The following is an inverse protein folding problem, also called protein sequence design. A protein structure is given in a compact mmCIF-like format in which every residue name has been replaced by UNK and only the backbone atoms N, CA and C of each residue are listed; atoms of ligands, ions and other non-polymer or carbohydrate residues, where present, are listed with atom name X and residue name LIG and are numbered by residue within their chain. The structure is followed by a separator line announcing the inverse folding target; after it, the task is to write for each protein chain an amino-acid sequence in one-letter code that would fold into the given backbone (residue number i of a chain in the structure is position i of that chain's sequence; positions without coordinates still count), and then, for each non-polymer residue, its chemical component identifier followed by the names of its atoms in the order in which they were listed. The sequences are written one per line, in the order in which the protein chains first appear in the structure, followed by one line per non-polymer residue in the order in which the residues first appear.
data_IF_427754579461
#
_entry.id   IF_427754579461
#
_cell.length_a   1.000
_cell.length_b   1.000
_cell.length_c   1.000
_cell.angle_alpha   90.00
_cell.angle_beta   90.00
_cell.angle_gamma   90.00
#
_symmetry.space_group_name_H-M   'P 1'
#
loop_
_entity.id
_entity.type
_entity.pdbx_description
1 polymer ?
#
# COMPACT_ATOMS: atom_id res chain seq x y z
N UNK A 1 -3.68 -27.87 -7.72
CA UNK A 1 -3.65 -27.00 -6.22
C UNK A 1 -2.00 -27.41 -5.55
N UNK A 2 -0.87 -27.87 -5.76
CA UNK A 2 0.08 -28.29 -4.86
C UNK A 2 1.07 -27.23 -5.61
N UNK A 3 1.14 -26.69 -7.06
CA UNK A 3 1.55 -25.46 -7.44
C UNK A 3 1.63 -24.20 -6.55
N UNK A 4 0.20 -24.14 -7.05
CA UNK A 4 -0.38 -22.80 -6.00
C UNK A 4 0.26 -22.75 -3.99
N UNK A 5 0.22 -23.85 -3.67
CA UNK A 5 0.69 -23.72 -2.18
C UNK A 5 2.15 -24.02 -1.89
N UNK A 6 2.66 -24.21 -2.99
CA UNK A 6 4.25 -24.32 -2.87
C UNK A 6 4.52 -22.99 -3.17
N UNK A 7 4.18 -22.40 -3.97
CA UNK A 7 4.95 -20.79 -4.67
C UNK A 7 4.27 -19.92 -3.35
N UNK A 8 2.93 -19.89 -3.00
CA UNK A 8 2.24 -19.24 -1.51
C UNK A 8 3.56 -19.39 -0.73
N UNK A 9 3.84 -20.62 -0.20
CA UNK A 9 4.39 -20.68 0.65
C UNK A 9 5.73 -20.38 1.06
N UNK A 10 6.10 -20.92 -0.27
CA UNK A 10 8.20 -20.12 -0.48
C UNK A 10 8.41 -18.92 -0.65
N UNK A 11 7.39 -18.04 -1.39
CA UNK A 11 7.28 -17.01 -1.43
C UNK A 11 7.13 -16.19 -0.24
N UNK A 12 6.35 -16.92 1.10
CA UNK A 12 6.12 -16.52 2.03
C UNK A 12 7.68 -16.53 2.41
N UNK A 13 7.94 -17.68 2.90
CA UNK A 13 9.37 -17.94 3.32
C UNK A 13 9.98 -17.18 2.96
N UNK A 14 10.73 -16.67 1.62
CA UNK A 14 11.69 -15.79 1.33
C UNK A 14 11.28 -14.68 2.03
N UNK A 15 10.15 -13.94 1.25
CA UNK A 15 10.35 -12.79 2.08
C UNK A 15 10.70 -12.36 3.87
N UNK A 16 9.67 -13.69 4.27
CA UNK A 16 9.97 -13.55 6.07
C UNK A 16 11.16 -13.78 6.58
N UNK A 17 12.10 -14.72 5.81
CA UNK A 17 13.39 -14.57 6.00
C UNK A 17 14.35 -14.32 5.87
N UNK A 18 14.52 -13.49 4.74
CA UNK A 18 15.66 -12.93 3.95
C UNK A 18 15.68 -11.53 3.57
N UNK A 19 13.99 -11.11 3.98
CA UNK A 19 14.48 -9.59 4.08
C UNK A 19 15.15 -8.79 5.07
N UNK A 20 15.54 -9.83 6.28
CA UNK A 20 16.68 -9.10 7.03
C UNK A 20 18.52 -8.80 6.56
N UNK A 21 18.00 -9.92 5.48
CA UNK A 21 19.84 -9.99 4.67
C UNK A 21 19.29 -8.59 3.97
N UNK A 22 18.31 -8.51 3.09
CA UNK A 22 18.19 -7.50 2.43
C UNK A 22 18.59 -5.91 3.01
N UNK A 23 17.70 -5.96 4.37
CA UNK A 23 17.95 -4.72 4.96
C UNK A 23 19.51 -4.27 5.06
N UNK A 24 20.21 -5.37 5.79
CA UNK A 24 21.63 -5.56 5.89
C UNK A 24 22.39 -4.11 4.65
N UNK A 25 21.95 -4.92 3.39
CA UNK A 25 22.42 -4.52 2.04
C UNK A 25 21.87 -3.46 1.68
N UNK A 26 20.82 -2.97 2.25
CA UNK A 26 20.45 -1.42 1.72
C UNK A 26 20.96 -0.67 2.37
N UNK A 27 20.91 -1.26 3.76
CA UNK A 27 21.70 -0.10 4.68
C UNK A 27 23.45 0.15 4.19
N UNK A 28 23.81 -0.87 4.09
CA UNK A 28 25.48 -0.94 3.57
C UNK A 28 25.35 0.06 2.12
N UNK A 29 23.98 -0.07 0.74
CA UNK A 29 24.25 0.74 0.23
C UNK A 29 23.91 2.15 -0.13
N UNK A 30 23.79 2.94 1.56
CA UNK A 30 22.92 3.57 1.86
C UNK A 30 21.71 4.55 0.84
N UNK A 31 20.69 3.34 0.79
CA UNK A 31 19.64 3.52 0.34
C UNK A 31 18.23 3.79 1.09
N UNK A 32 18.39 4.73 2.16
CA UNK A 32 17.82 5.30 2.54
C UNK A 32 16.96 6.37 2.52
N UNK A 33 15.69 6.45 2.76
CA UNK A 33 14.53 7.67 2.22
C UNK A 33 14.94 8.60 2.52
N UNK A 34 14.80 9.87 1.80
CA UNK A 34 15.11 11.37 2.14
C UNK A 34 13.76 12.02 2.12
N UNK A 35 13.48 12.87 3.44
CA UNK A 35 12.68 13.76 4.17
C UNK A 35 12.06 14.27 2.70
N UNK A 36 10.67 14.27 2.84
CA UNK A 36 10.05 15.36 2.20
C UNK A 36 9.77 16.72 3.36
N UNK A 37 9.71 18.04 3.19
CA UNK A 37 9.24 18.92 4.16
C UNK A 37 8.19 19.22 4.10
N UNK A 38 6.85 18.58 3.38
CA UNK A 38 5.83 18.90 3.17
C UNK A 38 4.74 17.97 3.84
N UNK A 39 5.36 16.93 4.84
CA UNK A 39 4.52 15.90 5.17
C UNK A 39 4.33 15.89 7.11
N UNK A 40 3.34 15.46 7.32
CA UNK A 40 3.12 15.17 9.07
C UNK A 40 3.93 15.30 9.58
N UNK A 41 4.44 15.82 10.70
CA UNK A 41 5.55 15.66 11.82
C UNK A 41 6.39 14.74 12.15
N UNK A 42 5.23 13.88 11.98
CA UNK A 42 5.25 12.43 12.67
C UNK A 42 6.19 11.61 12.22
N UNK A 43 6.31 12.03 10.36
CA UNK A 43 7.25 11.86 9.32
C UNK A 43 8.92 12.27 9.46
N UNK A 44 9.00 12.58 10.88
CA UNK A 44 10.58 13.17 10.94
C UNK A 44 11.08 12.38 11.93
N UNK A 45 10.58 11.05 12.47
CA UNK A 45 11.46 10.50 12.95
C UNK A 45 11.32 8.75 12.28
N UNK A 46 10.89 9.25 10.60
CA UNK A 46 10.87 7.40 9.78
C UNK A 46 12.36 8.45 9.28
N UNK A 47 13.30 8.88 9.65
CA UNK A 47 14.91 8.75 8.66
C UNK A 47 15.66 7.66 8.95
N UNK A 48 16.64 7.68 7.69
CA UNK A 48 17.20 6.45 7.13
C UNK A 48 16.70 5.16 7.01
N UNK A 49 15.26 4.51 7.32
CA UNK A 49 14.69 3.44 6.78
C UNK A 49 15.03 3.01 5.80
N UNK A 50 15.76 2.03 5.03
CA UNK A 50 15.79 1.76 3.61
C UNK A 50 14.66 1.73 2.85
N UNK A 51 14.74 2.32 1.61
CA UNK A 51 13.51 2.36 0.66
C UNK A 51 13.56 1.10 -0.21
N UNK A 52 12.92 0.44 -1.18
CA UNK A 52 12.97 -0.31 -2.28
C UNK A 52 12.95 -1.92 -1.87
N UNK A 53 12.11 -1.93 -0.73
CA UNK A 53 11.58 -3.16 -0.44
C UNK A 53 10.71 -4.34 -1.21
N UNK A 54 9.97 -3.33 -2.60
CA UNK A 54 9.57 -4.08 -3.85
C UNK A 54 10.08 -5.02 -4.61
N UNK A 55 11.96 -4.52 -4.35
CA UNK A 55 12.61 -5.79 -4.99
C UNK A 55 12.37 -7.41 -4.11
N UNK A 56 12.40 -6.79 -2.76
CA UNK A 56 12.28 -8.51 -2.26
C UNK A 56 11.05 -9.53 -2.30
N UNK A 57 10.17 -8.56 -2.26
CA UNK A 57 8.38 -9.37 -2.78
C UNK A 57 8.20 -9.21 -4.30
N UNK A 58 8.79 -8.57 -4.78
CA UNK A 58 9.18 -9.03 -6.35
C UNK A 58 9.06 -10.20 -6.71
N UNK A 59 11.03 -10.00 -6.17
CA UNK A 59 11.66 -11.36 -6.47
C UNK A 59 11.18 -12.69 -5.54
N UNK A 60 10.77 -12.66 -4.26
CA UNK A 60 9.89 -13.90 -3.97
C UNK A 60 9.08 -14.55 -4.68
N UNK A 61 7.85 -13.21 -4.98
CA UNK A 61 7.29 -13.71 -5.95
C UNK A 61 7.45 -14.54 -7.07
N UNK A 62 7.91 -14.29 -8.07
CA UNK A 62 8.87 -14.86 -9.54
C UNK A 62 9.50 -15.89 -8.86
N UNK A 63 10.15 -16.51 -7.85
CA UNK A 63 11.10 -17.33 -7.38
C UNK A 63 9.83 -18.51 -6.86
N UNK A 64 9.00 -17.70 -5.57
CA UNK A 64 7.87 -18.71 -5.81
C UNK A 64 7.34 -19.45 -6.83
N UNK A 65 6.58 -18.35 -7.75
CA UNK A 65 6.09 -18.65 -9.05
C UNK A 65 7.12 -20.34 -9.68
N UNK A 66 8.21 -19.90 -10.03
CA UNK A 66 8.99 -21.12 -10.70
C UNK A 66 9.17 -22.24 -10.01
N UNK A 67 9.60 -21.99 -8.34
CA UNK A 67 9.84 -23.27 -7.25
C UNK A 67 8.15 -24.30 -7.60
N UNK A 68 7.44 -23.72 -7.35
CA UNK A 68 5.82 -24.05 -7.58
C UNK A 68 5.77 -25.02 -8.73
N UNK A 69 6.04 -24.10 -9.98
CA UNK A 69 5.73 -24.82 -11.05
C UNK A 69 6.70 -26.02 -11.20
N UNK A 70 8.49 -25.98 -10.82
CA UNK A 70 9.35 -27.07 -11.00
C UNK A 70 8.74 -27.90 -9.90
N UNK A 71 8.63 -27.63 -8.80
CA UNK A 71 8.21 -28.85 -7.77
C UNK A 71 6.85 -29.91 -8.72
N UNK A 72 5.58 -28.99 -9.15
CA UNK A 72 4.53 -29.51 -9.66
C UNK A 72 5.31 -30.42 -10.80
N UNK A 73 5.77 -29.88 -11.31
CA UNK A 73 6.25 -30.48 -12.84
C UNK A 73 5.10 -30.33 -13.97
N UNK A 74 4.52 -29.02 -13.49
CA UNK A 74 3.28 -28.30 -14.53
C UNK A 74 3.67 -27.19 -15.52
N UNK A 75 4.03 -27.19 -16.93
CA UNK A 75 4.38 -25.81 -17.19
C UNK A 75 3.50 -24.64 -17.18
N UNK A 76 4.83 -23.58 -17.11
CA UNK A 76 4.60 -22.05 -16.78
C UNK A 76 3.81 -21.51 -17.97
N UNK A 77 2.68 -20.83 -17.63
CA UNK A 77 1.80 -19.98 -18.76
C UNK A 77 2.20 -19.07 -19.22
N UNK A 78 1.59 -18.56 -20.50
CA UNK A 78 1.93 -17.08 -20.97
C UNK A 78 0.95 -16.25 -19.75
N UNK A 79 -0.21 -16.50 -19.33
CA UNK A 79 -0.37 -15.37 -18.72
C UNK A 79 0.03 -15.43 -17.17
N UNK A 80 0.97 -15.55 -16.26
CA UNK A 80 1.66 -15.71 -15.30
C UNK A 80 2.82 -15.01 -15.67
N UNK A 81 3.76 -14.87 -16.98
CA UNK A 81 4.58 -14.05 -17.61
C UNK A 81 4.05 -12.83 -17.59
N UNK A 82 3.01 -12.61 -18.38
CA UNK A 82 2.70 -11.32 -18.47
C UNK A 82 1.75 -10.35 -17.33
N UNK A 83 1.50 -11.49 -16.13
CA UNK A 83 1.75 -10.71 -14.72
C UNK A 83 2.96 -10.66 -14.38
N UNK A 84 4.02 -11.11 -14.38
CA UNK A 84 5.13 -10.85 -13.87
C UNK A 84 5.86 -10.49 -14.85
N UNK A 85 5.44 -10.12 -15.80
CA UNK A 85 6.69 -8.54 -16.75
C UNK A 85 5.57 -7.48 -16.49
N UNK A 86 4.38 -7.33 -15.87
CA UNK A 86 3.71 -6.23 -15.55
C UNK A 86 4.06 -5.44 -14.55
N UNK A 87 4.09 -6.24 -13.50
CA UNK A 87 4.64 -6.39 -12.26
C UNK A 87 5.99 -5.89 -12.15
N UNK A 88 6.62 -6.75 -12.84
CA UNK A 88 8.69 -6.34 -12.98
C UNK A 88 8.56 -4.85 -13.28
N UNK A 89 8.00 -4.64 -15.11
CA UNK A 89 7.87 -3.38 -15.77
C UNK A 89 7.73 -2.54 -15.13
N UNK A 90 6.51 -2.09 -14.51
CA UNK A 90 6.36 -1.24 -13.62
C UNK A 90 7.24 -0.63 -12.37
N UNK A 91 7.17 -2.11 -11.88
CA UNK A 91 8.33 -2.07 -10.89
C UNK A 91 10.21 -1.47 -10.67
N UNK A 92 10.24 -1.74 -12.39
CA UNK A 92 11.37 -0.99 -12.96
C UNK A 92 11.30 0.47 -12.96
N UNK A 93 9.83 0.95 -13.59
CA UNK A 93 10.04 2.37 -14.08
C UNK A 93 10.24 2.98 -12.12
N UNK A 94 9.36 2.59 -11.03
CA UNK A 94 9.60 2.80 -9.79
C UNK A 94 10.66 2.76 -9.26
N UNK A 95 11.41 1.08 -9.43
CA UNK A 95 12.96 1.57 -8.77
C UNK A 95 13.84 2.90 -9.53
N UNK A 96 13.47 3.23 -10.95
CA UNK A 96 14.61 4.13 -11.40
C UNK A 96 13.76 5.33 -10.44
N UNK A 97 13.26 5.54 -10.33
CA UNK A 97 12.32 6.67 -9.49
C UNK A 97 13.31 6.95 -8.35
N UNK A 98 13.09 5.15 -7.24
CA UNK A 98 13.70 5.68 -6.34
C UNK A 98 15.13 5.74 -6.26
N UNK A 99 15.98 4.89 -6.96
CA UNK A 99 17.28 5.22 -7.42
C UNK A 99 17.66 6.61 -7.75
N UNK A 100 16.85 7.34 -8.31
CA UNK A 100 17.22 8.86 -8.97
C UNK A 100 16.93 9.95 -7.48
N UNK A 101 15.93 9.27 -6.64
CA UNK A 101 16.10 9.99 -5.39
C UNK A 101 16.98 10.14 -4.57
N UNK A 102 18.00 8.63 -4.40
CA UNK A 102 18.79 8.70 -3.86
C UNK A 102 20.09 8.88 -4.20
N UNK A 103 20.39 8.69 -5.43
CA UNK A 103 21.31 9.14 -6.03
C UNK A 103 21.88 10.93 -6.12
N UNK A 104 20.56 11.53 -6.36
CA UNK A 104 20.66 12.82 -6.16
C UNK A 104 20.04 13.59 -4.90
N UNK A 105 19.89 12.62 -3.59
CA UNK A 105 19.83 12.65 -2.46
C UNK A 105 18.58 13.92 -2.21
N UNK A 106 17.53 13.75 -3.07
CA UNK A 106 16.60 14.61 -2.58
C UNK A 106 14.91 13.91 -2.25
N UNK A 107 14.32 14.68 -2.56
CA UNK A 107 12.88 13.74 -2.11
C UNK A 107 12.33 14.00 -3.81
N UNK A 108 12.61 14.50 -4.74
CA UNK A 108 12.25 14.71 -6.01
C UNK A 108 12.81 13.55 -6.57
N UNK A 109 12.30 12.76 -7.34
CA UNK A 109 12.24 11.60 -8.30
C UNK A 109 12.55 11.90 -10.07
N UNK A 110 12.20 11.05 -10.87
CA UNK A 110 11.82 11.31 -11.78
C UNK A 110 10.88 12.50 -12.45
N UNK A 111 10.29 13.07 -13.40
CA UNK A 111 9.31 14.31 -13.56
C UNK A 111 8.19 12.92 -13.92
N UNK A 112 6.71 13.42 -13.06
CA UNK A 112 5.87 13.08 -13.37
C UNK A 112 5.00 12.38 -14.45
N UNK A 113 5.27 12.69 -15.56
CA UNK A 113 5.17 12.30 -16.81
C UNK A 113 5.95 11.61 -17.50
N UNK A 114 7.48 11.24 -17.13
CA UNK A 114 8.49 10.53 -17.56
C UNK A 114 7.90 9.09 -17.10
N UNK A 115 7.64 9.37 -15.77
CA UNK A 115 6.85 7.88 -14.63
C UNK A 115 5.61 7.45 -15.94
N UNK A 116 4.27 8.24 -16.02
CA UNK A 116 3.87 7.99 -17.03
C UNK A 116 3.74 7.15 -18.21
N UNK A 117 5.40 7.97 -18.71
CA UNK A 117 5.54 7.57 -20.01
C UNK A 117 6.30 5.89 -20.08
N UNK A 118 6.75 5.63 -18.76
CA UNK A 118 7.42 4.39 -18.77
C UNK A 118 5.78 3.46 -18.27
N UNK A 119 4.96 3.80 -17.64
CA UNK A 119 3.62 2.80 -17.45
C UNK A 119 3.64 2.60 -18.73
N UNK A 120 2.99 3.68 -19.91
CA UNK A 120 2.34 3.24 -20.58
C UNK A 120 3.15 2.26 -21.88
N UNK A 121 4.59 2.39 -21.64
CA UNK A 121 5.10 1.80 -22.19
C UNK A 121 5.11 0.18 -21.80
N UNK A 122 5.12 0.17 -20.98
CA UNK A 122 5.39 -1.53 -20.12
C UNK A 122 3.83 -1.75 -20.42
N UNK A 123 2.43 -0.98 -20.20
CA UNK A 123 0.87 -1.35 -20.30
C UNK A 123 1.10 -1.52 -22.11
N UNK A 124 1.55 -0.88 -22.53
CA UNK A 124 1.28 -0.81 -24.18
C UNK A 124 2.32 -2.55 -24.77
N UNK A 125 3.03 -2.79 -24.23
CA UNK A 125 3.85 -4.17 -24.65
C UNK A 125 2.93 -5.31 -24.14
N UNK A 126 2.49 -4.77 -22.86
CA UNK A 126 1.55 -6.15 -21.71
C UNK A 126 0.05 -5.90 -23.53
N UNK A 127 -0.56 -4.92 -23.46
CA UNK A 127 -1.77 -5.08 -24.39
C UNK A 127 -1.49 -5.44 -25.45
N UNK A 128 -0.47 -5.09 -26.36
CA UNK A 128 0.15 -6.29 -27.43
C UNK A 128 0.05 -7.58 -28.20
N UNK A 129 0.88 -8.13 -26.50
CA UNK A 129 1.27 -9.67 -26.48
C UNK A 129 0.16 -10.14 -25.52
N UNK A 130 -0.79 -9.35 -25.46
CA UNK A 130 -2.20 -10.27 -24.45
C UNK A 130 -3.10 -10.69 -25.22
N UNK A 131 -3.24 -10.11 -26.57
CA UNK A 131 -4.23 -10.18 -27.57
C UNK A 131 -3.27 -10.86 -28.64
N UNK A 132 -2.06 -10.82 -28.76
CA UNK A 132 -1.24 -11.63 -29.86
C UNK A 132 -1.91 -13.22 -30.00
N UNK A 133 -2.17 -13.25 -31.45
CA UNK A 133 -2.46 -15.02 -31.71
C UNK A 133 -1.60 -15.64 -31.63
N UNK A 134 -0.26 -15.27 -31.46
CA UNK A 134 0.85 -15.97 -31.46
C UNK A 134 1.07 -17.03 -30.34
N UNK A 135 0.15 -16.44 -29.05
CA UNK A 135 0.04 -17.13 -27.59
C UNK A 135 -0.79 -18.00 -27.74
N UNK A 136 -2.08 -18.25 -28.80
CA UNK A 136 -3.56 -18.77 -28.58
C UNK A 136 -3.08 -20.56 -27.58
N UNK A 137 -3.59 -20.73 -26.93
CA UNK A 137 -3.42 -21.40 -26.05
C UNK A 137 -4.47 -23.07 -26.92
N UNK A 138 -4.39 -24.17 -26.68
CA UNK A 138 -4.79 -25.33 -27.09
C UNK A 138 -6.78 -25.21 -27.27
N UNK A 139 -7.29 -24.21 -26.85
CA UNK A 139 -8.68 -24.36 -27.08
C UNK A 139 -8.66 -22.67 -27.89
N UNK A 140 -7.80 -21.82 -28.49
CA UNK A 140 -7.96 -20.91 -29.21
C UNK A 140 -8.00 -19.88 -28.63
N UNK A 141 -7.70 -19.63 -26.99
CA UNK A 141 -7.79 -18.22 -26.63
C UNK A 141 -6.41 -17.35 -26.05
N UNK A 142 -6.80 -16.45 -26.72
CA UNK A 142 -5.87 -14.90 -26.21
C UNK A 142 -5.81 -14.84 -24.58
N UNK A 143 -4.53 -14.60 -24.05
CA UNK A 143 -4.34 -14.16 -23.10
C UNK A 143 -5.49 -13.44 -22.16
N UNK A 144 -6.00 -11.80 -22.89
CA UNK A 144 -6.78 -11.34 -22.50
C UNK A 144 -7.78 -11.53 -23.44
N UNK A 145 -9.17 -10.90 -23.46
CA UNK A 145 -10.26 -11.02 -23.92
C UNK A 145 -10.22 -9.69 -24.55
N UNK A 146 -11.06 -9.24 -26.19
CA UNK A 146 -11.26 -8.47 -27.25
C UNK A 146 -12.35 -7.16 -26.63
N UNK A 147 -13.02 -8.48 -25.12
CA UNK A 147 -14.17 -7.45 -24.98
C UNK A 147 -13.97 -6.66 -23.37
N UNK A 148 -14.84 -5.54 -23.10
CA UNK A 148 -14.50 -5.05 -21.78
C UNK A 148 -15.26 -5.86 -20.22
N UNK A 149 -14.83 -6.40 -19.70
CA UNK A 149 -15.33 -7.37 -18.63
C UNK A 149 -15.54 -6.80 -17.29
N UNK A 150 -16.42 -7.11 -16.61
CA UNK A 150 -17.05 -6.71 -15.37
C UNK A 150 -16.86 -8.30 -14.35
N UNK A 151 -17.45 -9.17 -14.27
CA UNK A 151 -17.34 -10.48 -13.76
C UNK A 151 -17.27 -11.57 -14.94
N UNK A 152 -17.80 -11.02 -16.32
CA UNK A 152 -17.48 -12.10 -17.41
C UNK A 152 -17.34 -10.69 -18.55
N UNK A 153 -17.31 -10.87 -20.34
CA UNK A 153 -17.02 -10.34 -21.27
C UNK A 153 -18.56 -9.34 -21.22
N UNK A 154 -18.79 -8.30 -21.59
CA UNK A 154 -19.76 -7.96 -22.00
C UNK A 154 -20.09 -8.02 -23.55
N UNK A 155 -21.17 -8.48 -23.76
CA UNK A 155 -21.34 -9.27 -25.06
C UNK A 155 -21.22 -7.67 -26.28
N UNK A 156 -21.84 -6.38 -25.90
CA UNK A 156 -21.96 -5.42 -26.60
C UNK A 156 -21.15 -4.55 -27.09
N UNK A 157 -19.79 -4.68 -25.75
CA UNK A 157 -18.65 -4.19 -25.30
C UNK A 157 -17.59 -4.71 -26.06
N UNK A 158 -17.66 -4.98 -27.51
CA UNK A 158 -16.06 -5.61 -27.66
C UNK A 158 -15.61 -4.09 -28.38
N UNK A 159 -14.06 -3.96 -28.12
CA UNK A 159 -13.15 -2.88 -28.68
C UNK A 159 -12.87 -2.96 -30.09
N UNK A 160 -13.06 -4.54 -30.69
CA UNK A 160 -12.20 -5.29 -31.97
C UNK A 160 -13.35 -5.04 -32.72
N UNK A 161 -14.95 -4.19 -32.85
CA UNK A 161 -15.98 -4.64 -33.10
C UNK A 161 -16.03 -3.81 -34.37
N UNK A 162 -15.01 -2.65 -34.49
CA UNK A 162 -14.43 -1.22 -35.79
C UNK A 162 -13.41 -1.85 -36.62
N UNK A 163 -12.87 -3.51 -36.57
CA UNK A 163 -11.79 -4.07 -37.21
C UNK A 163 -10.77 -4.18 -36.04
N UNK A 164 -9.62 -4.51 -36.35
CA UNK A 164 -8.60 -5.07 -36.17
C UNK A 164 -7.56 -4.06 -35.86
N UNK A 165 -7.35 -2.90 -36.46
CA UNK A 165 -5.93 -1.64 -35.86
C UNK A 165 -6.67 -0.45 -35.23
N UNK A 166 -8.05 -0.75 -35.25
CA UNK A 166 -8.42 0.28 -34.53
C UNK A 166 -9.35 0.04 -33.34
N UNK A 167 -9.21 -1.32 -33.26
CA UNK A 167 -9.51 -2.54 -32.05
C UNK A 167 -8.25 -2.76 -31.06
N UNK A 168 -6.94 -2.91 -31.75
CA UNK A 168 -5.99 -2.81 -30.79
C UNK A 168 -5.08 -1.50 -30.26
N UNK A 169 -6.00 -0.38 -30.86
CA UNK A 169 -6.14 0.91 -30.62
C UNK A 169 -6.55 1.39 -29.39
N UNK A 170 -7.82 0.83 -29.50
CA UNK A 170 -9.30 1.05 -28.23
C UNK A 170 -8.45 0.02 -26.81
N UNK A 171 -7.96 -1.29 -27.45
CA UNK A 171 -7.49 -1.73 -26.21
C UNK A 171 -6.45 -1.72 -25.80
N UNK A 172 -5.22 -1.03 -26.22
CA UNK A 172 -4.18 -0.47 -25.80
C UNK A 172 -4.27 0.80 -24.76
N UNK A 173 -5.15 1.89 -25.68
CA UNK A 173 -5.84 2.84 -24.55
C UNK A 173 -6.44 2.16 -23.29
N UNK A 174 -7.39 1.02 -23.92
CA UNK A 174 -8.28 0.77 -22.55
C UNK A 174 -7.30 0.00 -21.29
N UNK A 175 -5.92 -0.88 -21.40
CA UNK A 175 -5.14 -1.73 -21.37
C UNK A 175 -4.42 -0.56 -20.04
N UNK A 176 -3.62 0.76 -21.01
CA UNK A 176 -3.36 1.28 -20.28
C UNK A 176 -4.13 2.78 -18.94
N UNK A 177 -4.64 2.57 -19.62
CA UNK A 177 -6.03 3.80 -18.63
C UNK A 177 -6.56 3.01 -17.02
N UNK A 178 -6.35 1.65 -17.23
CA UNK A 178 -6.70 0.75 -16.40
C UNK A 178 -4.88 0.38 -15.39
N UNK A 179 -4.19 0.60 -16.18
CA UNK A 179 -2.63 0.08 -15.46
C UNK A 179 -2.12 1.72 -15.16
N UNK A 180 -2.38 2.97 -15.31
CA UNK A 180 -1.80 3.87 -15.06
C UNK A 180 -2.96 4.10 -13.83
N UNK A 181 -3.55 4.05 -14.03
CA UNK A 181 -4.78 3.93 -12.72
C UNK A 181 -4.28 3.24 -11.57
N UNK A 182 -4.34 2.38 -11.45
CA UNK A 182 -3.64 1.58 -10.39
C UNK A 182 -2.96 1.34 -9.87
N UNK A 183 -1.19 1.93 -10.83
CA UNK A 183 0.22 1.84 -10.27
C UNK A 183 -0.12 3.14 -9.51
N UNK A 184 -0.73 3.74 -9.88
CA UNK A 184 -0.78 5.48 -9.11
C UNK A 184 -1.83 5.12 -8.09
N UNK A 185 -2.45 4.53 -7.65
CA UNK A 185 -3.74 4.59 -7.01
C UNK A 185 -3.01 3.98 -5.62
N UNK A 186 -2.28 2.51 -6.22
CA UNK A 186 -1.14 1.56 -5.07
C UNK A 186 -0.17 3.26 -4.17
N UNK A 187 0.38 3.68 -5.30
CA UNK A 187 1.63 4.22 -5.02
C UNK A 187 0.93 5.56 -3.95
N UNK A 188 -0.07 5.94 -4.27
CA UNK A 188 -0.89 7.30 -3.09
C UNK A 188 -1.59 6.57 -1.56
N UNK A 189 -1.83 5.26 -2.03
CA UNK A 189 -2.01 4.38 -0.93
C UNK A 189 -0.96 4.42 0.10
N UNK A 190 0.13 4.20 -0.37
CA UNK A 190 1.65 3.67 0.25
C UNK A 190 2.24 5.21 1.09
N UNK A 191 1.04 5.47 1.81
CA UNK A 191 1.45 6.45 2.92
C UNK A 191 1.83 6.48 4.04
N UNK A 192 1.50 4.77 4.50
CA UNK A 192 1.53 4.53 5.85
C UNK A 192 2.29 3.47 6.01
N UNK A 193 2.66 2.99 6.96
CA UNK A 193 3.44 1.60 7.44
C UNK A 193 2.36 0.51 7.23
N UNK A 194 2.68 -0.15 6.03
CA UNK A 194 1.20 -1.51 5.98
C UNK A 194 0.49 -1.29 5.42
N UNK A 195 -0.42 0.22 4.77
CA UNK A 195 -1.11 0.18 4.58
C UNK A 195 -1.65 -0.01 3.03
N UNK A 196 -0.89 -0.10 1.87
CA UNK A 196 -1.17 -0.48 1.01
C UNK A 196 -0.48 -2.08 0.84
N UNK A 197 0.71 -2.42 1.22
CA UNK A 197 0.72 -4.08 1.34
C UNK A 197 -0.13 -5.01 1.78
N UNK A 198 -0.86 -4.34 2.79
CA UNK A 198 -2.09 -5.09 3.85
C UNK A 198 -3.41 -5.10 2.89
N UNK A 199 -3.37 -3.60 2.33
CA UNK A 199 -4.57 -3.67 1.42
C UNK A 199 -4.40 -4.16 0.10
N UNK A 200 -3.25 -4.35 -0.63
CA UNK A 200 -3.00 -5.17 -1.71
C UNK A 200 -2.87 -7.00 -1.19
N UNK A 201 -2.49 -7.18 -0.31
CA UNK A 201 -3.00 -8.92 0.19
C UNK A 201 -4.14 -9.31 0.22
N UNK A 202 -5.19 -8.76 0.33
CA UNK A 202 -6.58 -8.83 0.62
C UNK A 202 -7.04 -8.63 -1.29
N UNK A 203 -7.04 -7.45 -1.54
CA UNK A 203 -6.84 -7.67 -3.18
C UNK A 203 -6.69 -8.76 -3.95
N UNK A 204 -5.21 -9.45 -3.86
CA UNK A 204 -4.16 -9.83 -5.09
C UNK A 204 -4.92 -11.62 -4.24
N UNK A 205 -5.26 -11.68 -2.97
CA UNK A 205 -6.11 -13.07 -2.51
C UNK A 205 -7.44 -13.27 -2.81
N UNK A 206 -8.38 -12.01 -3.39
CA UNK A 206 -9.52 -12.28 -4.45
C UNK A 206 -9.16 -12.85 -5.82
N UNK A 207 -8.26 -12.26 -5.90
CA UNK A 207 -7.65 -13.22 -7.92
C UNK A 207 -7.24 -14.60 -7.49
N UNK A 208 -6.92 -15.06 -6.26
CA UNK A 208 -6.48 -16.11 -5.91
C UNK A 208 -7.94 -17.24 -6.08
N UNK A 209 -8.82 -16.56 -5.13
CA UNK A 209 -10.29 -17.09 -5.71
C UNK A 209 -10.97 -17.01 -6.96
N UNK A 210 -10.78 -15.77 -7.08
CA UNK A 210 -11.24 -15.51 -9.18
C UNK A 210 -10.57 -16.80 -9.92
N UNK A 211 -9.45 -16.71 -9.56
CA UNK A 211 -8.69 -17.72 -10.94
C UNK A 211 -8.98 -19.44 -10.02
N UNK A 212 -9.05 -19.44 -9.42
CA UNK A 212 -9.56 -20.98 -9.13
C UNK A 212 -10.93 -21.12 -8.96
N UNK A 213 -11.84 -20.58 -8.60
CA UNK A 213 -13.10 -20.39 -9.13
C UNK A 213 -13.46 -20.71 -11.19
N UNK A 214 -12.86 -19.70 -11.29
CA UNK A 214 -12.87 -19.97 -13.10
C UNK A 214 -12.58 -21.03 -13.78
N UNK A 215 -11.29 -21.31 -12.72
CA UNK A 215 -10.64 -22.96 -13.35
C UNK A 215 -11.49 -24.22 -13.54
N UNK A 216 -12.48 -24.34 -11.74
CA UNK A 216 -13.69 -25.14 -11.93
C UNK A 216 -14.85 -24.98 -12.44
N UNK A 217 -14.65 -23.75 -13.01
CA UNK A 217 -16.23 -23.38 -13.73
C UNK A 217 -15.81 -23.18 -14.98
N UNK A 218 -14.80 -23.58 -16.03
CA UNK A 218 -13.94 -23.58 -17.29
C UNK A 218 -15.23 -24.18 -18.82
N UNK A 219 -15.14 -23.23 -19.37
CA UNK A 219 -16.02 -23.62 -20.42
C UNK A 219 -15.35 -25.20 -21.20
N UNK A 220 -13.96 -25.26 -20.98
CA UNK A 220 -13.20 -26.18 -21.63
C UNK A 220 -13.19 -27.72 -20.35
N UNK A 221 -14.16 -27.22 -19.39
CA UNK A 221 -13.83 -28.24 -18.05
C UNK A 221 -14.80 -29.74 -18.75
N UNK A 222 -14.33 -30.46 -18.77
CA UNK A 222 -15.27 -32.03 -19.55
C UNK A 222 -15.95 -31.94 -18.11
N UNK A 223 -16.14 -32.02 -16.71
CA UNK A 223 -16.37 -32.49 -15.56
C UNK A 223 -17.83 -31.49 -15.44
N UNK A 224 -17.62 -30.02 -15.76
CA UNK A 224 -18.99 -28.99 -15.71
C UNK A 224 -20.33 -29.75 -15.82
N UNK A 225 -20.82 -29.51 -15.02
CA UNK A 225 -22.47 -29.25 -15.25
C UNK A 225 -23.26 -28.92 -16.01
N UNK A 226 -23.80 -30.05 -16.73
CA UNK A 226 -24.25 -29.04 -18.10
C UNK A 226 -25.63 -28.22 -17.59
N UNK A 227 -26.61 -28.41 -16.25
CA UNK A 227 -27.06 -27.33 -15.93
C UNK A 227 -26.62 -25.79 -15.98
N UNK A 228 -25.53 -25.65 -15.91
CA UNK A 228 -24.60 -24.39 -15.14
C UNK A 228 -23.34 -23.79 -16.66
N UNK A 229 -23.55 -24.71 -17.57
CA UNK A 229 -22.36 -25.06 -19.01
C UNK A 229 -22.87 -24.12 -19.84
N UNK A 230 -24.07 -23.22 -19.72
CA UNK A 230 -24.37 -21.58 -20.67
C UNK A 230 -23.45 -20.62 -19.49
N UNK A 231 -23.55 -20.70 -18.30
CA UNK A 231 -22.38 -19.43 -17.35
C UNK A 231 -21.33 -19.92 -17.37
N UNK A 232 -20.45 -20.62 -17.52
CA UNK A 232 -19.01 -21.14 -17.70
C UNK A 232 -18.14 -19.60 -18.18
N UNK A 233 -16.67 -19.78 -17.77
CA UNK A 233 -15.84 -18.86 -17.86
C UNK A 233 -14.88 -19.70 -19.26
N UNK A 234 -14.75 -18.32 -20.18
CA UNK A 234 -13.61 -18.42 -21.56
C UNK A 234 -12.22 -17.77 -20.74
N UNK A 235 -11.75 -18.53 -19.77
CA UNK A 235 -10.79 -17.80 -19.24
C UNK A 235 -9.33 -18.84 -19.78
N UNK A 236 -8.31 -17.93 -20.07
CA UNK A 236 -7.22 -18.95 -20.24
C UNK A 236 -5.96 -19.01 -19.03
N UNK A 237 -6.21 -20.26 -18.93
CA UNK A 237 -5.30 -20.44 -17.82
C UNK A 237 -5.42 -20.17 -16.54
N UNK A 238 -6.70 -20.11 -15.68
CA UNK A 238 -7.11 -19.52 -14.52
C UNK A 238 -6.48 -19.99 -13.04
N UNK A 239 -6.14 -21.33 -13.60
CA UNK A 239 -5.55 -22.13 -12.32
C UNK A 239 -3.85 -21.35 -12.05
N UNK A 240 -3.28 -20.53 -13.36
CA UNK A 240 -1.73 -20.23 -13.25
C UNK A 240 -2.00 -18.46 -12.79
N UNK A 241 -2.71 -18.45 -13.26
CA UNK A 241 -3.45 -17.38 -12.59
C UNK A 241 -3.27 -17.14 -10.82
N UNK A 242 -4.12 -17.91 -10.87
CA UNK A 242 -4.61 -18.31 -9.61
C UNK A 242 -3.15 -18.13 -8.15
N UNK A 243 -1.89 -19.38 -8.98
CA UNK A 243 -0.85 -19.86 -8.42
C UNK A 243 0.14 -18.75 -8.36
N UNK A 244 0.27 -17.68 -9.38
CA UNK A 244 1.25 -16.29 -9.15
C UNK A 244 0.35 -15.50 -8.59
N UNK A 245 -1.14 -15.16 -8.25
CA UNK A 245 -1.27 -14.47 -7.36
C UNK A 245 -0.98 -14.85 -6.03
N UNK A 246 -1.19 -16.36 -5.55
CA UNK A 246 -1.19 -16.64 -4.23
C UNK A 246 0.51 -16.41 -4.11
N UNK A 247 1.80 -16.51 -5.33
CA UNK A 247 3.02 -16.11 -4.78
C UNK A 247 3.39 -14.65 -4.52
N UNK A 248 2.58 -13.89 -5.26
CA UNK A 248 2.25 -12.12 -4.61
C UNK A 248 1.74 -12.19 -3.33
N UNK A 249 0.55 -12.61 -3.31
CA UNK A 249 0.10 -12.85 -1.90
C UNK A 249 1.24 -12.97 -0.76
N UNK A 250 1.76 -14.30 -0.89
CA UNK A 250 2.59 -14.64 0.32
C UNK A 250 4.05 -13.94 0.24
N UNK A 251 4.64 -13.57 -0.93
CA UNK A 251 5.51 -12.77 -0.55
C UNK A 251 4.98 -11.41 0.30
N UNK A 252 4.45 -11.04 -0.11
CA UNK A 252 3.21 -9.60 0.11
C UNK A 252 3.17 -9.80 2.09
N UNK A 253 2.72 -10.95 2.52
CA UNK A 253 2.61 -11.41 3.79
C UNK A 253 3.82 -11.46 4.88
N UNK A 254 4.75 -12.06 4.45
CA UNK A 254 6.21 -11.93 4.65
C UNK A 254 7.10 -10.91 4.96
N UNK A 255 6.65 -10.03 3.27
CA UNK A 255 7.40 -8.60 3.55
C UNK A 255 6.46 -7.54 4.68
N UNK A 256 5.06 -7.63 5.01
CA UNK A 256 4.48 -7.02 6.26
C UNK A 256 5.06 -7.39 7.41
N UNK A 257 5.80 -8.47 7.59
CA UNK A 257 6.13 -8.57 9.12
C UNK A 257 7.35 -7.44 9.44
N UNK A 258 8.03 -7.14 8.05
CA UNK A 258 8.47 -5.97 8.07
C UNK A 258 8.47 -4.87 7.85
N UNK A 259 7.55 -4.57 6.88
CA UNK A 259 6.71 -3.00 6.70
C UNK A 259 5.51 -2.33 7.88
N UNK A 260 5.12 -3.55 8.59
CA UNK A 260 4.27 -2.81 9.91
C UNK A 260 4.88 -2.33 10.90
N UNK A 261 3.94 -1.10 11.28
CA UNK A 261 4.69 0.26 12.11
C UNK A 261 5.06 -0.24 13.40
N UNK A 262 6.42 -0.05 14.00
CA UNK A 262 7.21 1.15 12.99
C UNK A 262 8.25 0.16 11.98
N UNK A 263 8.16 0.51 10.70
CA UNK A 263 8.40 -0.78 9.64
C UNK A 263 9.70 -0.13 9.42
N UNK A 264 10.73 -1.36 9.31
CA UNK A 264 12.00 -1.54 8.69
C UNK A 264 12.56 -1.41 7.38
N UNK A 265 11.43 -1.46 7.30
CA UNK A 265 11.81 -1.46 5.42
C UNK A 265 11.08 -0.95 4.34
N UNK A 266 10.58 0.32 3.64
CA UNK A 266 9.52 0.68 2.98
C UNK A 266 9.57 0.34 1.21
N UNK A 267 8.46 0.07 0.87
CA UNK A 267 8.01 -0.87 -0.30
C UNK A 267 9.05 0.08 -1.42
N UNK A 268 8.73 1.36 -1.39
CA UNK A 268 9.08 2.80 -2.42
C UNK A 268 8.45 2.29 -3.68
N UNK A 269 8.48 3.31 -4.72
CA UNK A 269 7.66 3.22 -5.59
C UNK A 269 7.80 1.83 -6.60
N UNK A 270 9.18 1.14 -6.21
CA UNK A 270 9.80 0.40 -6.80
C UNK A 270 8.32 -0.71 -6.52
N UNK A 271 7.55 -1.21 -5.67
CA UNK A 271 6.81 -1.88 -4.87
C UNK A 271 5.43 -1.66 -5.18
N UNK A 272 5.09 -0.40 -5.03
CA UNK A 272 3.57 0.25 -5.25
C UNK A 272 3.35 0.34 -6.75
N UNK A 273 4.24 0.72 -7.30
CA UNK A 273 4.25 0.55 -8.97
C UNK A 273 3.85 -0.41 -9.10
N UNK A 274 4.64 -1.69 -8.95
CA UNK A 274 5.21 -3.34 -9.57
C UNK A 274 3.57 -4.02 -8.78
N UNK A 275 3.16 -3.46 -7.96
CA UNK A 275 1.72 -4.02 -7.23
C UNK A 275 0.40 -3.02 -8.03
N UNK A 276 0.27 -2.25 -8.42
CA UNK A 276 -0.17 -1.89 -9.36
C UNK A 276 -0.47 -2.13 -10.30
N UNK A 277 0.58 -2.57 -11.09
CA UNK A 277 1.16 -3.05 -12.69
C UNK A 277 0.12 -4.70 -12.33
N UNK A 278 0.98 -5.55 -11.00
CA UNK A 278 -0.17 -6.59 -10.64
C UNK A 278 -1.38 -7.16 -10.97
N UNK A 279 -1.86 -6.30 -10.33
CA UNK A 279 -3.56 -5.75 -10.05
C UNK A 279 -4.07 -5.59 -11.33
N UNK A 280 -3.54 -4.67 -11.99
CA UNK A 280 -3.70 -4.18 -13.15
C UNK A 280 -4.09 -5.69 -14.29
N UNK A 281 -2.83 -6.39 -14.40
CA UNK A 281 -2.77 -7.13 -15.15
C UNK A 281 -3.31 -8.60 -14.67
N UNK A 282 -3.69 -8.76 -13.23
CA UNK A 282 -4.82 -9.86 -12.83
C UNK A 282 -5.79 -9.57 -13.47
N UNK A 283 -6.49 -8.07 -13.03
CA UNK A 283 -7.68 -7.68 -13.35
C UNK A 283 -7.86 -8.33 -15.23
N UNK A 284 -7.35 -7.79 -15.79
CA UNK A 284 -7.64 -8.00 -17.55
C UNK A 284 -7.28 -9.40 -18.18
N UNK A 285 -6.55 -10.15 -16.94
CA UNK A 285 -6.23 -11.49 -18.08
C UNK A 285 -7.43 -12.40 -17.29
N UNK A 286 -7.68 -12.29 -16.31
CA UNK A 286 -8.82 -13.21 -15.73
C UNK A 286 -10.02 -12.52 -16.14
N UNK A 287 -10.23 -11.41 -17.15
CA UNK A 287 -11.59 -10.55 -17.44
C UNK A 287 -12.67 -9.66 -16.30
N UNK A 288 -12.14 -9.77 -15.53
CA UNK A 288 -12.30 -8.98 -14.17
C UNK A 288 -12.32 -7.64 -14.04
N UNK A 289 -12.10 -6.36 -15.17
CA UNK A 289 -11.34 -5.27 -15.19
C UNK A 289 -12.53 -4.41 -14.42
N UNK A 290 -13.61 -4.21 -14.89
CA UNK A 290 -14.84 -3.33 -13.84
C UNK A 290 -14.79 -3.71 -12.61
N UNK A 291 -14.41 -5.23 -12.17
CA UNK A 291 -14.89 -5.58 -10.61
C UNK A 291 -13.32 -5.21 -10.21
N UNK A 292 -12.42 -4.94 -10.57
CA UNK A 292 -10.92 -4.19 -9.80
C UNK A 292 -11.29 -3.11 -8.96
N UNK A 293 -12.59 -2.50 -9.66
CA UNK A 293 -13.09 -0.75 -8.72
C UNK A 293 -13.35 -1.50 -7.35
N UNK A 294 -14.03 -2.44 -7.59
CA UNK A 294 -14.69 -2.93 -6.23
C UNK A 294 -13.66 -3.81 -5.56
N UNK A 295 -12.59 -4.64 -5.90
CA UNK A 295 -11.32 -5.25 -5.33
C UNK A 295 -10.63 -4.37 -4.53
N UNK A 296 -10.17 -3.12 -5.23
CA UNK A 296 -9.26 -2.30 -5.43
C UNK A 296 -9.83 -0.91 -4.49
N UNK A 297 -11.44 -1.28 -3.70
CA UNK A 297 -11.97 -0.42 -3.33
C UNK A 297 -11.29 0.59 -2.33
N UNK A 298 -10.13 0.33 -1.63
CA UNK A 298 -9.60 0.70 -0.75
C UNK A 298 -8.60 2.08 -1.44
N UNK A 299 -7.72 1.79 -2.40
CA UNK A 299 -7.10 2.21 -3.46
C UNK A 299 -7.67 3.28 -3.84
N UNK A 300 -9.11 2.99 -4.63
CA UNK A 300 -9.89 4.01 -5.03
C UNK A 300 -10.62 4.94 -4.27
N UNK A 301 -10.75 4.67 -3.12
CA UNK A 301 -11.15 5.73 -2.06
C UNK A 301 -10.20 6.87 -1.70
N UNK A 302 -8.60 6.22 -1.39
CA UNK A 302 -7.60 6.82 -1.03
C UNK A 302 -7.26 7.44 -2.18
N UNK A 303 -6.98 7.48 -3.37
CA UNK A 303 -7.21 8.47 -4.96
C UNK A 303 -8.16 9.07 -4.99
N UNK A 304 -9.25 8.33 -4.87
CA UNK A 304 -10.66 9.57 -5.09
C UNK A 304 -10.34 10.85 -4.51
N UNK A 305 -9.84 10.29 -3.17
CA UNK A 305 -9.87 11.77 -1.97
C UNK A 305 -8.71 12.99 -2.27
N UNK A 306 -7.74 12.29 -3.26
CA UNK A 306 -6.83 13.70 -3.68
C UNK A 306 -7.47 14.06 -5.20
N UNK A 307 -7.91 13.71 -6.09
CA UNK A 307 -9.20 14.06 -7.12
C UNK A 307 -9.60 15.16 -6.60
N UNK A 308 -10.45 14.47 -5.85
CA UNK A 308 -11.56 15.25 -5.13
C UNK A 308 -11.20 16.66 -4.57
N UNK A 309 -10.22 16.57 -3.37
CA UNK A 309 -9.54 17.53 -3.40
C UNK A 309 -8.71 18.72 -3.93
N UNK A 310 -8.19 17.99 -5.02
CA UNK A 310 -7.50 18.48 -6.22
C UNK A 310 -8.80 19.64 -6.80
N UNK A 311 -9.79 19.09 -7.11
CA UNK A 311 -11.06 19.30 -8.27
C UNK A 311 -11.31 20.56 -7.21
N UNK A 312 -12.03 20.52 -5.84
CA UNK A 312 -11.95 21.19 -4.99
C UNK A 312 -11.56 22.60 -4.55
N UNK A 313 -10.10 22.25 -4.43
CA UNK A 313 -9.29 23.46 -4.58
C UNK A 313 -9.42 24.60 -5.78
N UNK A 314 -9.03 23.74 -7.24
CA UNK A 314 -9.15 24.42 -8.37
C UNK A 314 -10.67 25.47 -8.62
N UNK A 315 -11.74 24.56 -8.49
CA UNK A 315 -13.23 24.86 -8.77
C UNK A 315 -13.53 26.11 -7.40
N UNK A 316 -13.07 26.23 -6.21
CA UNK A 316 -13.39 27.05 -4.88
C UNK A 316 -12.01 28.49 -5.31
N UNK A 317 -11.40 28.39 -5.49
CA UNK A 317 -9.87 29.33 -6.12
C UNK A 317 -10.56 30.18 -7.38
N UNK A 318 -11.30 29.25 -8.36
CA UNK A 318 -11.67 29.60 -9.66
C UNK A 318 -13.17 30.81 -9.05
N UNK A 319 -13.75 30.44 -8.37
CA UNK A 319 -15.53 30.94 -7.72
C UNK A 319 -15.72 31.96 -6.99
N UNK A 320 -14.45 31.91 -6.00
CA UNK A 320 -14.17 32.61 -4.95
C UNK A 320 -13.04 33.62 -4.88
N UNK A 321 -11.94 33.19 -5.45
CA UNK A 321 -10.62 33.67 -5.48
C UNK A 321 -9.95 32.96 -4.71
N UNK A 322 -10.20 32.59 -3.60
CA UNK A 322 -9.71 31.68 -2.10
C UNK A 322 -10.00 29.84 -2.06
N UNK A 323 -8.74 29.40 -2.57
CA UNK A 323 -9.08 27.83 -2.44
C UNK A 323 -8.96 27.29 -1.47
N UNK A 324 -10.50 26.89 -0.76
CA UNK A 324 -11.01 25.91 -0.07
C UNK A 324 -10.33 24.36 0.05
N UNK A 325 -9.81 23.46 1.37
CA UNK A 325 -9.63 22.22 1.45
C UNK A 325 -11.27 21.46 1.87
N UNK A 326 -11.48 20.27 0.94
CA UNK A 326 -12.53 19.48 1.92
C UNK A 326 -12.01 18.63 3.14
N UNK A 327 -10.53 18.23 2.64
CA UNK A 327 -9.84 17.37 4.04
C UNK A 327 -9.00 18.64 4.18
N UNK A 328 -8.29 17.75 5.86
CA UNK A 328 -7.42 18.62 6.38
C UNK A 328 -6.06 18.41 5.52
N UNK A 329 -6.04 17.49 4.98
CA UNK A 329 -4.11 16.72 4.05
C UNK A 329 -5.24 15.95 3.33
N UNK A 330 -4.41 15.95 1.68
CA UNK A 330 -5.16 14.20 1.44
C UNK A 330 -3.83 13.89 1.33
N UNK A 331 -3.24 12.42 0.54
CA UNK A 331 -4.71 11.45 0.98
C UNK A 331 -5.42 11.29 1.78
N UNK A 332 -6.66 10.26 1.72
CA UNK A 332 -7.15 10.88 3.38
C UNK A 332 -6.71 9.54 4.65
N UNK A 333 -5.87 9.06 4.54
CA UNK A 333 -5.09 8.67 6.02
C UNK A 333 -4.77 9.46 6.73
N UNK A 334 -3.77 11.02 5.90
CA UNK A 334 -3.15 12.00 6.28
C UNK A 334 -4.48 12.80 6.93
N UNK A 335 -5.47 12.86 6.38
CA UNK A 335 -6.81 13.71 6.93
C UNK A 335 -7.00 13.29 8.58
N UNK A 336 -6.91 11.90 8.36
CA UNK A 336 -6.86 10.78 9.77
C UNK A 336 -5.69 11.43 11.15
N UNK A 337 -4.98 11.71 10.77
CA UNK A 337 -3.30 11.69 11.42
C UNK A 337 -3.37 12.94 11.91
N UNK A 338 -3.79 13.92 10.95
CA UNK A 338 -4.35 15.48 11.63
C UNK A 338 -5.42 15.41 12.56
N UNK A 339 -6.64 14.71 12.24
CA UNK A 339 -7.46 14.12 13.59
C UNK A 339 -6.86 13.93 14.56
N UNK A 340 -5.47 13.38 15.18
CA UNK A 340 -4.83 13.11 15.84
C UNK A 340 -5.23 11.45 16.67
N UNK A 341 -5.21 10.70 14.94
CA UNK A 341 -5.48 8.84 14.76
C UNK A 341 -3.72 8.66 14.70
N UNK A 342 -4.26 7.61 15.72
CA UNK A 342 -2.44 7.04 15.60
C UNK A 342 -2.72 6.15 14.27
N UNK A 343 -1.64 6.32 13.62
CA UNK A 343 -1.01 5.52 12.60
C UNK A 343 -1.32 4.07 12.32
N UNK A 344 -1.34 2.76 12.96
CA UNK A 344 -1.70 1.58 13.28
C UNK A 344 -3.37 1.60 13.38
N UNK A 345 -3.91 2.58 14.22
CA UNK A 345 -5.53 2.63 14.06
C UNK A 345 -5.99 2.95 12.91
N UNK A 346 -5.46 3.79 12.03
CA UNK A 346 -5.74 4.13 10.40
C UNK A 346 -5.77 3.13 9.80
N UNK A 347 -4.51 2.09 9.81
CA UNK A 347 -4.20 1.14 8.96
C UNK A 347 -5.33 0.08 9.18
N UNK A 348 -5.54 -0.19 10.51
CA UNK A 348 -6.32 -1.36 10.93
C UNK A 348 -8.06 -0.95 10.31
N UNK A 349 -8.32 0.23 10.78
CA UNK A 349 -9.34 0.65 10.45
C UNK A 349 -10.06 0.65 8.70
N UNK A 350 -8.99 1.14 8.43
CA UNK A 350 -9.20 1.58 6.65
C UNK A 350 -9.38 -0.16 6.24
N UNK A 351 -8.55 -1.36 6.51
CA UNK A 351 -8.34 -2.59 6.36
C UNK A 351 -9.78 -3.56 6.67
N UNK A 352 -10.83 -2.20 7.55
CA UNK A 352 -11.70 -3.01 7.71
C UNK A 352 -12.09 -3.92 8.74
N UNK A 353 -11.26 -3.83 9.68
CA UNK A 353 -10.81 -4.20 11.41
C UNK A 353 -11.63 -3.23 11.95
N UNK A 354 -12.67 -2.97 12.52
CA UNK A 354 -13.19 -1.84 13.88
C UNK A 354 -11.82 -2.68 14.90
N UNK A 355 -11.28 -2.20 15.31
CA UNK A 355 -10.66 -2.40 16.54
C UNK A 355 -11.31 -2.58 17.73
N UNK A 356 -11.27 -3.18 18.45
CA UNK A 356 -12.14 -3.38 19.83
C UNK A 356 -11.91 -2.01 20.58
N UNK A 357 -12.95 -1.33 21.06
CA UNK A 357 -12.67 -0.17 22.05
C UNK A 357 -11.27 -0.50 23.03
N UNK A 358 -10.46 0.24 22.61
CA UNK A 358 -9.33 -0.16 23.34
C UNK A 358 -8.17 0.24 23.43
N UNK A 359 -8.27 1.77 22.94
CA UNK A 359 -6.72 2.73 23.27
C UNK A 359 -7.26 4.03 23.33
N UNK A 360 -7.05 4.00 24.81
CA UNK A 360 -7.81 5.34 25.53
C UNK A 360 -6.08 5.96 25.63
N UNK A 361 -6.01 6.90 24.60
CA UNK A 361 -4.63 7.97 24.20
C UNK A 361 -3.97 8.28 25.51
N UNK A 362 -3.12 7.60 25.97
CA UNK A 362 -2.45 7.99 26.95
C UNK A 362 -2.42 9.46 27.66
N UNK A 363 -2.62 10.37 26.52
CA UNK A 363 -2.68 11.89 26.48
C UNK A 363 -4.01 11.92 27.68
N UNK A 364 -4.57 11.60 27.95
CA UNK A 364 -6.09 11.66 28.69
C UNK A 364 -5.85 11.75 30.44
N UNK A 365 -4.52 10.78 30.41
CA UNK A 365 -4.49 10.33 31.79
C UNK A 365 -3.91 11.65 32.77
N UNK A 366 -2.75 12.70 31.90
CA UNK A 366 -2.50 13.46 32.93
C UNK A 366 -3.04 15.24 32.43
N UNK A 367 -4.11 15.29 32.30
CA UNK A 367 -5.45 16.46 32.23
C UNK A 367 -6.67 16.02 33.64
N UNK A 368 -6.77 15.04 33.75
CA UNK A 368 -7.60 14.85 35.23
C UNK A 368 -6.98 14.83 36.65
N UNK A 369 -5.51 15.00 36.91
CA UNK A 369 -4.47 14.93 37.74
C UNK A 369 -4.44 15.85 38.40
N UNK A 370 -4.69 16.95 37.72
CA UNK A 370 -4.09 18.10 38.25
C UNK A 370 -5.51 19.24 38.64
N UNK A 371 -6.67 18.76 38.27
CA UNK A 371 -7.94 19.49 38.87
C UNK A 371 -8.33 18.83 40.30
N UNK A 372 -7.87 17.59 40.61
CA UNK A 372 -8.78 16.94 42.45
C UNK A 372 -7.75 18.24 43.30
N UNK A 373 -7.00 18.38 43.28
CA UNK A 373 -5.38 18.70 43.92
C UNK A 373 -6.02 20.13 44.25
N UNK A 374 -6.92 21.09 43.82
CA UNK A 374 -7.35 22.45 44.27
C UNK A 374 -8.62 22.23 44.81
N UNK A 375 -9.45 21.08 44.56
CA UNK A 375 -10.39 21.20 45.33
C UNK A 375 -10.93 20.54 46.84
N UNK A 376 -9.27 19.68 46.97
CA UNK A 376 -9.23 19.37 48.60
C UNK A 376 -8.11 20.42 49.89
N UNK A 377 -8.06 21.36 49.34
CA UNK A 377 -8.09 22.36 50.17
C UNK A 377 -8.68 23.73 50.76
N UNK A 378 -10.18 23.57 49.49
CA UNK A 378 -10.91 24.75 50.43
C UNK A 378 -12.40 23.79 51.21
N UNK A 379 -12.25 22.97 51.96
CA UNK A 379 -12.94 22.25 52.89
C UNK A 379 -12.48 22.06 54.06
N UNK A 380 -11.69 22.38 54.54
CA UNK A 380 -10.50 22.48 55.65
C UNK A 380 -10.66 23.66 56.31
N UNK A 381 -11.04 24.73 56.46
CA UNK A 381 -11.35 26.19 56.77
C UNK A 381 -12.76 26.18 57.50
N UNK A 382 -13.79 25.88 58.04
CA UNK A 382 -15.12 26.20 58.58
C UNK A 382 -15.69 25.20 59.93
N UNK A 383 -14.49 25.39 61.54
CA UNK A 383 -15.65 25.35 62.22
C UNK A 383 -14.31 25.55 63.61
N UNK A 384 -14.43 26.43 64.30
CA UNK A 384 -14.39 26.49 65.86
C UNK A 384 -13.90 27.45 66.52
N UNK A 385 -15.29 28.01 67.09
CA UNK A 385 -15.37 29.04 68.30
C UNK A 385 -14.06 28.76 69.23
N UNK A 386 -13.23 30.04 69.58
CA UNK A 386 -13.20 30.29 71.12
C UNK A 386 -12.42 29.60 72.26
N UNK A 387 -11.12 30.03 72.91
CA UNK A 387 -11.32 30.53 73.91
C UNK A 387 -10.06 31.08 74.26
N UNK A 388 -9.89 31.92 75.37
CA UNK A 388 -8.53 32.96 75.84
C UNK A 388 -7.47 31.99 76.25
N UNK A 389 -6.23 32.55 76.48
CA UNK A 389 -5.20 32.61 76.92
C UNK A 389 -3.56 33.12 76.84
N UNK A 390 -3.39 33.97 77.51
CA UNK A 390 -1.42 34.72 77.12
C UNK A 390 -0.93 33.95 77.64
N UNK A 391 0.73 34.22 78.34
CA UNK A 391 1.45 34.55 77.28
C UNK A 391 2.82 33.96 77.54
N UNK A 392 3.85 34.39 76.82
CA UNK A 392 5.78 34.19 77.17
C UNK A 392 6.09 33.02 76.58
N UNK A 393 7.43 32.88 75.90
CA UNK A 393 8.05 34.04 76.24
C UNK A 393 9.49 33.41 75.39
N UNK A 394 10.50 34.70 74.91
CA UNK A 394 12.09 34.37 74.10
C UNK A 394 12.68 33.32 73.57
N UNK A 395 13.21 34.19 72.31
CA UNK A 395 14.45 33.40 72.22
C UNK A 395 14.91 34.03 70.71
N UNK A 396 16.16 35.29 70.95
CA UNK A 396 16.55 35.82 69.68
C UNK A 396 17.96 34.74 69.43
N UNK A 397 18.41 35.03 68.30
CA UNK A 397 19.51 35.53 67.97
C UNK A 397 20.02 36.02 66.51
N UNK A 398 20.22 36.96 66.02
CA UNK A 398 20.65 37.46 64.81
C UNK A 398 22.43 37.34 64.86
N UNK A 399 22.89 36.64 63.54
CA UNK A 399 24.45 37.31 62.87
C UNK A 399 24.55 36.41 61.83
N UNK A 400 25.48 36.50 60.97
CA UNK A 400 25.52 38.09 60.05
C UNK A 400 26.60 37.45 59.03
N UNK A 401 26.38 37.78 57.41
CA UNK A 401 27.68 38.28 56.61
C UNK A 401 29.34 37.36 56.76
N UNK A 402 29.78 37.08 55.89
CA UNK A 402 31.02 37.14 55.34
C UNK A 402 31.09 36.50 53.63
N UNK A 403 31.63 37.58 52.86
CA UNK A 403 32.05 36.97 51.32
C UNK A 403 33.57 36.90 51.36
N UNK A 404 34.39 36.32 50.93
CA UNK A 404 35.50 36.56 50.50
C UNK A 404 35.86 34.96 49.52
N UNK A 405 36.64 35.67 48.42
CA UNK A 405 37.22 34.63 47.23
C UNK A 405 38.50 34.63 47.53
N UNK A 406 39.21 33.85 46.61
CA UNK A 406 40.59 33.76 46.26
C UNK A 406 40.97 32.63 45.48
N UNK A 407 40.98 32.45 44.14
CA UNK A 407 42.03 32.41 43.30
C UNK A 407 42.93 31.12 43.17
N UNK A 408 43.35 30.84 42.16
CA UNK A 408 44.22 29.57 41.21
C UNK A 408 44.44 28.06 41.66
N UNK A 409 45.15 27.85 41.13
CA UNK A 409 45.93 27.33 39.66
C UNK A 409 46.64 26.46 39.40
N UNK A 410 46.67 25.04 38.63
CA UNK A 410 47.89 24.50 38.42
C UNK A 410 47.12 23.35 38.29
N UNK A 411 47.48 22.08 37.30
CA UNK A 411 47.53 20.86 37.15
C UNK A 411 46.99 20.84 35.79
#
# INVERSE_FOLDING_TARGET
MIALLIAAGFSLFFTLFLTPLFIRLFKKLEWGQFIRDDGPQSHHTKRGTPTMGGIVFILGAVLGYLVGHLVSGIPWTMVAVLVIGMMGGTGLVGFLDDYQKIRKQRSLGIGGWTKIGGILVVGTIFAVLAVNNVFLDENGLTPASHFVSAVRDIPWLNLFALGPILGLILFIIWVNAISVSTTNAVNVADGLDGLASGAAIFAISAYIIIGFWQANQSCFNKQLDPDVAYKCYDVRDPLDLAVIAAAIAGSLIGFLWWNTSPAQIFMGDTGSLGLGGALAALAILSRTELLLVLIGGLFIIVTGSVILQRVYFKLTKWRFGTGRRIFLMSPLQHHFELKGWAEITIVVRLLGRTPGRGVRSRRDRFRGSRHSRRAGRARARGRVHGERGAPRVAGRHRCRVRRGGARRGAG
#
